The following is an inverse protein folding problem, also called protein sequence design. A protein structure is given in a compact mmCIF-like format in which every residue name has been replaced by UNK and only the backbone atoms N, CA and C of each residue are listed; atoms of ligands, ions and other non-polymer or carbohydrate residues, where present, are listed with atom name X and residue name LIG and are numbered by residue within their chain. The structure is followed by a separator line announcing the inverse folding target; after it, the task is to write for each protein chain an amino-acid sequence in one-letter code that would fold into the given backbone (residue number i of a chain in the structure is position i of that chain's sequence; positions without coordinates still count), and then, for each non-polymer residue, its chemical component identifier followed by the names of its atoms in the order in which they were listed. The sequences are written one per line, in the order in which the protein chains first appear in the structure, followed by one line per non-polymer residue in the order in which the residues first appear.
data_IF_973416779707
#
_entry.id   IF_973416779707
#
_cell.length_a   1.000
_cell.length_b   1.000
_cell.length_c   1.000
_cell.angle_alpha   90.00
_cell.angle_beta   90.00
_cell.angle_gamma   90.00
#
_symmetry.space_group_name_H-M   'P 1'
#
loop_
_entity.id
_entity.type
_entity.pdbx_description
1 polymer ?
#
# COMPACT_ATOMS: atom_id res chain seq x y z
N UNK A 1 13.20 -0.84 -29.33
CA UNK A 1 14.58 -0.38 -28.75
C UNK A 1 14.49 -1.05 -27.06
N UNK A 2 15.57 -1.43 -26.35
CA UNK A 2 15.56 -1.73 -25.12
C UNK A 2 14.96 -0.62 -24.12
N UNK A 3 14.06 -1.29 -23.54
CA UNK A 3 13.14 -0.50 -22.21
C UNK A 3 13.18 -0.18 -21.44
N UNK A 4 14.19 -1.19 -20.43
CA UNK A 4 15.04 -1.09 -19.09
C UNK A 4 16.17 -0.58 -19.16
N UNK A 5 16.56 -0.62 -18.06
CA UNK A 5 17.95 0.38 -17.82
C UNK A 5 19.19 -0.75 -18.09
N UNK A 6 18.71 -1.69 -17.34
CA UNK A 6 19.51 -3.20 -17.82
C UNK A 6 19.94 -3.28 -18.83
N UNK A 7 18.43 -3.46 -20.03
CA UNK A 7 19.12 -3.99 -21.65
C UNK A 7 19.75 -2.83 -22.43
N UNK A 8 19.21 -1.28 -21.85
CA UNK A 8 20.23 -0.85 -22.65
C UNK A 8 21.41 -0.39 -22.38
N UNK A 9 22.01 -0.29 -20.91
CA UNK A 9 23.17 -0.52 -21.10
C UNK A 9 23.86 -1.73 -21.45
N UNK A 10 23.55 -2.58 -21.35
CA UNK A 10 24.21 -3.93 -22.19
C UNK A 10 24.11 -3.59 -23.62
N UNK A 11 23.46 -3.14 -24.24
CA UNK A 11 23.46 -2.68 -25.69
C UNK A 11 23.89 -1.30 -26.24
N UNK A 12 23.99 -0.60 -25.41
CA UNK A 12 25.38 0.78 -25.55
C UNK A 12 26.52 -0.05 -25.29
N UNK A 13 27.05 -0.92 -23.91
CA UNK A 13 28.19 -1.52 -24.11
C UNK A 13 28.86 -2.57 -25.09
N UNK A 14 27.83 -3.31 -25.86
CA UNK A 14 28.28 -3.86 -27.12
C UNK A 14 28.43 -3.04 -27.78
N UNK A 15 28.08 -2.14 -28.07
CA UNK A 15 28.11 -1.02 -29.26
C UNK A 15 29.44 -0.03 -29.02
N UNK A 16 29.92 0.42 -28.06
CA UNK A 16 30.74 1.42 -27.79
C UNK A 16 31.47 1.12 -27.01
N UNK A 17 31.51 -0.10 -26.03
CA UNK A 17 32.72 -0.61 -25.21
C UNK A 17 31.91 0.48 -23.51
N UNK A 18 32.78 0.45 -22.48
CA UNK A 18 31.86 0.71 -21.09
C UNK A 18 31.45 2.01 -21.78
N UNK A 19 30.35 2.26 -20.84
CA UNK A 19 28.94 3.10 -20.67
C UNK A 19 29.80 4.65 -20.17
N UNK A 20 30.96 4.27 -19.35
CA UNK A 20 31.30 5.80 -18.47
C UNK A 20 32.40 6.40 -19.29
N UNK A 21 32.57 5.52 -20.73
CA UNK A 21 33.17 6.79 -21.98
C UNK A 21 32.66 7.47 -22.75
N UNK A 22 31.12 7.40 -22.19
CA UNK A 22 29.96 8.51 -23.16
C UNK A 22 30.03 9.66 -23.23
N UNK A 23 30.01 10.67 -23.59
CA UNK A 23 29.86 11.73 -23.01
C UNK A 23 28.92 12.15 -22.51
N UNK A 24 28.21 13.34 -21.81
CA UNK A 24 27.03 13.24 -21.07
C UNK A 24 25.97 14.10 -22.04
N UNK A 25 26.33 14.50 -22.96
CA UNK A 25 24.67 14.85 -23.87
C UNK A 25 25.31 14.33 -25.40
N UNK A 26 25.66 12.69 -25.57
CA UNK A 26 25.32 11.90 -26.19
C UNK A 26 23.82 11.84 -26.25
N UNK A 27 23.62 11.11 -27.33
CA UNK A 27 22.35 10.59 -27.62
C UNK A 27 22.03 9.01 -26.66
N UNK A 28 23.06 8.55 -26.73
CA UNK A 28 23.71 7.02 -25.95
C UNK A 28 22.81 7.52 -24.23
N UNK A 29 23.66 8.71 -23.75
CA UNK A 29 23.72 9.33 -22.48
C UNK A 29 22.49 9.56 -22.52
N UNK A 30 21.48 9.99 -23.13
CA UNK A 30 19.95 10.44 -22.67
C UNK A 30 19.38 10.12 -23.01
N UNK A 31 19.87 8.29 -23.95
CA UNK A 31 18.89 6.68 -23.89
C UNK A 31 18.98 6.53 -22.79
N UNK A 32 19.96 6.41 -21.97
CA UNK A 32 20.67 5.76 -20.72
C UNK A 32 19.48 6.27 -19.64
N UNK A 33 19.61 7.69 -20.00
CA UNK A 33 18.99 8.75 -18.57
C UNK A 33 17.43 7.88 -18.46
N UNK A 34 16.77 8.00 -19.67
CA UNK A 34 15.34 7.70 -20.07
C UNK A 34 15.08 6.95 -19.50
N UNK A 35 15.88 5.26 -19.82
CA UNK A 35 15.65 4.51 -19.14
C UNK A 35 15.33 4.35 -17.60
N UNK A 36 16.48 4.55 -17.05
CA UNK A 36 16.81 4.86 -15.65
C UNK A 36 15.34 5.48 -14.96
N UNK A 37 15.09 6.63 -15.65
CA UNK A 37 14.06 7.69 -15.11
C UNK A 37 12.40 6.64 -15.00
N UNK A 38 12.55 5.89 -16.67
CA UNK A 38 11.36 5.03 -16.08
C UNK A 38 11.14 4.08 -15.16
N UNK A 39 12.31 3.30 -15.08
CA UNK A 39 12.56 1.90 -14.17
C UNK A 39 12.44 2.29 -12.76
N UNK A 40 13.05 3.58 -12.30
CA UNK A 40 12.60 4.14 -10.72
C UNK A 40 10.86 4.32 -10.54
N UNK A 41 10.65 5.25 -11.68
CA UNK A 41 8.72 5.55 -11.60
C UNK A 41 7.82 4.14 -11.70
N UNK A 42 8.65 3.17 -12.28
CA UNK A 42 7.91 2.30 -12.41
C UNK A 42 8.29 1.03 -10.86
N UNK A 43 9.35 1.47 -10.35
CA UNK A 43 9.56 0.99 -9.16
C UNK A 43 8.90 1.92 -7.93
N UNK A 44 8.49 2.89 -7.99
CA UNK A 44 7.89 4.04 -7.35
C UNK A 44 5.86 3.69 -7.20
N UNK A 45 5.41 3.11 -8.69
CA UNK A 45 4.81 2.78 -8.98
C UNK A 45 3.93 1.18 -8.10
N UNK A 46 5.46 0.71 -8.46
CA UNK A 46 4.95 -0.97 -7.75
C UNK A 46 4.95 -0.91 -6.10
N UNK A 47 5.86 -0.13 -5.93
CA UNK A 47 5.89 0.25 -3.95
C UNK A 47 5.01 1.20 -3.92
N UNK A 48 4.37 1.99 -3.84
CA UNK A 48 2.76 2.22 -4.12
C UNK A 48 1.69 1.77 -3.98
N UNK A 49 1.45 0.47 -4.55
CA UNK A 49 0.30 -0.55 -5.08
C UNK A 49 1.00 -1.67 -3.69
N UNK A 50 1.82 -2.00 -3.79
CA UNK A 50 2.55 -2.98 -2.67
C UNK A 50 1.76 -2.26 -1.55
N UNK A 51 1.71 -0.95 -1.04
CA UNK A 51 1.96 -0.03 0.76
C UNK A 51 0.29 -0.18 0.43
N UNK A 52 -0.92 -0.43 -0.52
CA UNK A 52 -2.11 -0.29 -0.44
C UNK A 52 -2.53 -1.60 -0.30
N UNK A 53 -1.73 -2.63 -1.03
CA UNK A 53 -2.29 -3.98 -0.86
C UNK A 53 -2.27 -4.69 0.10
N UNK A 54 -1.54 -3.82 1.06
CA UNK A 54 -1.17 -4.50 2.62
C UNK A 54 -2.69 -5.59 3.22
N UNK A 55 -2.33 -6.97 3.25
CA UNK A 55 -4.02 -7.32 3.96
C UNK A 55 -3.89 -7.01 5.36
N UNK A 56 -4.97 -6.62 5.34
CA UNK A 56 -4.92 -6.38 7.29
C UNK A 56 -4.42 -7.27 7.83
N UNK A 57 -3.80 -6.97 9.40
CA UNK A 57 -3.28 -7.64 10.29
C UNK A 57 -4.48 -8.67 11.04
N UNK A 58 -4.52 -9.56 10.26
CA UNK A 58 -5.40 -10.43 10.70
C UNK A 58 -4.91 -10.77 12.20
N UNK A 59 -5.28 -11.12 13.37
CA UNK A 59 -4.75 -10.98 14.81
C UNK A 59 -4.79 -13.23 14.42
N UNK A 60 -3.94 -13.68 14.24
CA UNK A 60 -4.03 -15.30 14.14
C UNK A 60 -4.99 -15.65 15.23
N UNK A 61 -6.21 -16.24 14.82
CA UNK A 61 -7.40 -16.65 15.79
C UNK A 61 -6.52 -18.13 15.34
N UNK A 62 -6.54 -18.92 16.32
CA UNK A 62 -6.15 -20.17 16.71
C UNK A 62 -7.53 -21.37 16.07
N UNK A 63 -7.45 -21.22 14.11
CA UNK A 63 -8.06 -22.39 13.63
C UNK A 63 -9.93 -22.47 13.75
N UNK A 64 -10.16 -22.19 14.89
CA UNK A 64 -11.74 -21.83 14.93
C UNK A 64 -12.50 -20.99 14.28
N UNK A 65 -13.62 -21.44 13.50
CA UNK A 65 -14.68 -20.58 13.01
C UNK A 65 -15.19 -19.58 13.84
N UNK A 66 -14.76 -18.43 13.57
CA UNK A 66 -15.37 -17.32 14.25
C UNK A 66 -16.72 -16.54 13.97
N UNK A 67 -17.87 -16.62 15.58
CA UNK A 67 -19.12 -16.41 14.85
C UNK A 67 -19.38 -14.94 13.95
N UNK A 68 -20.34 -15.00 13.91
CA UNK A 68 -19.91 -13.29 12.99
C UNK A 68 -20.53 -12.27 14.21
N UNK A 69 -21.05 -12.35 15.11
CA UNK A 69 -21.63 -11.45 16.14
C UNK A 69 -19.61 -10.83 16.55
N UNK A 70 -18.66 -12.32 16.89
CA UNK A 70 -17.47 -11.99 17.41
C UNK A 70 -16.64 -10.87 16.19
N UNK A 71 -17.01 -11.57 14.90
CA UNK A 71 -16.61 -10.35 13.67
C UNK A 71 -17.27 -9.40 13.82
N UNK A 72 -18.14 -9.07 13.73
CA UNK A 72 -18.80 -7.11 14.30
C UNK A 72 -17.89 -6.48 15.81
N UNK A 73 -17.66 -7.80 16.41
CA UNK A 73 -17.29 -6.93 17.97
C UNK A 73 -16.04 -6.13 17.28
N UNK A 74 -15.18 -7.66 16.74
CA UNK A 74 -13.36 -6.90 16.32
C UNK A 74 -13.43 -6.25 15.07
N UNK A 75 -14.49 -5.81 14.53
CA UNK A 75 -14.22 -4.80 13.29
C UNK A 75 -14.84 -3.27 14.13
N UNK A 76 -15.51 -3.55 15.16
CA UNK A 76 -16.35 -1.79 15.90
C UNK A 76 -15.14 -1.68 16.86
N UNK A 77 -14.17 -2.86 17.47
CA UNK A 77 -13.27 -2.03 18.04
C UNK A 77 -12.02 -1.83 17.60
N UNK A 78 -11.96 -2.11 16.07
CA UNK A 78 -10.50 -2.13 15.26
C UNK A 78 -11.06 -0.32 14.66
N UNK A 79 -12.25 -0.29 14.24
CA UNK A 79 -12.66 1.07 13.66
C UNK A 79 -12.41 2.21 14.63
N UNK A 80 -13.01 1.89 16.14
CA UNK A 80 -12.92 3.45 17.23
C UNK A 80 -11.03 3.11 17.76
N UNK A 81 -10.10 2.26 17.19
CA UNK A 81 -8.82 2.43 17.84
C UNK A 81 -8.40 3.58 17.90
N UNK A 82 -8.60 4.38 16.51
CA UNK A 82 -7.90 6.01 16.53
C UNK A 82 -8.97 7.18 17.36
N UNK A 83 -9.76 6.61 17.66
CA UNK A 83 -10.39 7.49 18.80
C UNK A 83 -9.89 8.24 19.76
N UNK A 84 -9.48 7.12 20.88
CA UNK A 84 -8.65 7.81 21.46
C UNK A 84 -7.41 8.58 21.75
N UNK A 85 -6.80 8.48 20.42
CA UNK A 85 -5.50 9.00 20.20
C UNK A 85 -6.13 10.76 19.64
N UNK A 86 -6.96 10.91 18.75
CA UNK A 86 -7.97 12.03 18.51
C UNK A 86 -8.13 12.47 19.76
N UNK A 87 -8.94 11.96 20.33
CA UNK A 87 -9.53 12.44 21.95
C UNK A 87 -8.25 13.03 22.76
N UNK A 88 -6.91 12.42 22.53
CA UNK A 88 -5.78 12.94 23.45
C UNK A 88 -5.19 13.79 22.94
N UNK A 89 -4.86 13.98 21.39
CA UNK A 89 -4.71 15.18 20.38
C UNK A 89 -5.65 16.35 20.85
N UNK A 90 -6.73 16.74 20.90
CA UNK A 90 -7.48 17.53 20.95
C UNK A 90 -7.96 18.05 22.17
N UNK A 91 -7.57 17.50 23.38
CA UNK A 91 -7.47 17.74 24.97
C UNK A 91 -5.64 18.52 25.08
N UNK A 92 -4.77 17.98 24.37
CA UNK A 92 -3.53 18.85 24.28
C UNK A 92 -3.79 20.16 23.24
N UNK A 93 -4.90 20.19 22.69
CA UNK A 93 -5.03 21.55 21.86
C UNK A 93 -5.18 22.50 22.67
N UNK A 94 -4.45 23.57 22.91
CA UNK A 94 -4.79 24.79 23.53
C UNK A 94 -5.94 25.51 22.20
N UNK A 95 -7.31 26.42 23.55
CA UNK A 95 -8.07 26.69 22.51
C UNK A 95 -7.54 27.94 20.95
N UNK A 96 -8.01 27.65 20.01
CA UNK A 96 -7.77 28.56 19.31
C UNK A 96 -6.31 28.27 18.23
N UNK A 97 -5.32 27.36 18.22
CA UNK A 97 -4.80 26.81 17.85
C UNK A 97 -5.51 25.99 16.62
N UNK A 98 -5.22 26.29 15.65
CA UNK A 98 -5.50 25.46 13.96
C UNK A 98 -5.12 23.98 14.43
N UNK A 99 -5.80 22.79 14.07
CA UNK A 99 -5.63 21.51 13.75
C UNK A 99 -4.00 21.14 13.33
N UNK A 100 -3.43 19.92 13.97
CA UNK A 100 -1.90 19.31 13.22
C UNK A 100 -2.33 18.85 12.02
N UNK A 101 -1.82 18.68 11.44
CA UNK A 101 -1.31 17.67 10.18
C UNK A 101 -1.72 16.43 10.63
N UNK A 102 -0.85 16.11 12.01
CA UNK A 102 -1.15 14.74 12.54
C UNK A 102 -2.70 14.27 12.49
N UNK A 103 -3.42 15.17 13.17
CA UNK A 103 -4.83 15.87 13.39
C UNK A 103 -5.51 14.87 12.05
N UNK A 104 -5.26 15.77 11.40
CA UNK A 104 -6.02 15.82 9.95
C UNK A 104 -5.88 14.33 9.08
N UNK A 105 -4.70 13.57 8.99
CA UNK A 105 -4.42 12.71 9.03
C UNK A 105 -5.51 11.68 9.41
N UNK A 106 -5.63 11.63 11.19
CA UNK A 106 -5.89 10.96 12.07
C UNK A 106 -6.96 10.81 11.36
N UNK A 107 -7.93 12.01 11.44
CA UNK A 107 -9.59 12.33 10.92
C UNK A 107 -9.86 11.42 9.55
N UNK A 108 -8.61 11.96 8.53
CA UNK A 108 -9.15 11.15 7.04
C UNK A 108 -8.88 9.49 7.53
N UNK A 109 -7.86 9.01 7.74
CA UNK A 109 -8.33 7.25 8.30
C UNK A 109 -9.67 6.92 9.50
N UNK A 110 -9.86 8.19 9.98
CA UNK A 110 -11.20 7.59 10.75
C UNK A 110 -12.51 7.28 9.44
N UNK A 111 -12.45 8.31 9.10
CA UNK A 111 -13.83 9.15 8.25
C UNK A 111 -13.40 7.55 6.56
N UNK A 112 -12.31 7.66 6.45
CA UNK A 112 -12.13 6.29 5.61
C UNK A 112 -12.80 4.68 6.15
N UNK A 113 -12.50 4.38 7.71
CA UNK A 113 -12.39 3.17 8.56
C UNK A 113 -14.36 3.11 8.40
N UNK A 114 -14.99 4.35 8.72
CA UNK A 114 -16.32 4.45 9.00
C UNK A 114 -16.94 4.25 7.46
N UNK A 115 -16.63 4.74 6.47
CA UNK A 115 -16.87 4.92 5.25
C UNK A 115 -16.77 3.09 4.82
N UNK A 116 -15.77 2.24 5.24
CA UNK A 116 -15.65 0.91 4.93
C UNK A 116 -16.51 -0.08 5.60
N UNK A 117 -16.72 0.56 7.04
CA UNK A 117 -17.83 -0.32 7.76
C UNK A 117 -19.02 0.26 7.22
N UNK A 118 -19.55 1.11 6.85
CA UNK A 118 -20.69 1.40 5.76
C UNK A 118 -21.12 0.83 4.90
N UNK A 119 -19.84 0.72 3.58
CA UNK A 119 -20.40 -0.05 2.66
C UNK A 119 -20.19 -1.58 2.18
N UNK A 120 -19.64 -2.30 3.51
CA UNK A 120 -19.66 -3.70 4.20
C UNK A 120 -17.76 -3.48 4.21
N UNK A 121 -17.29 -3.72 5.03
CA UNK A 121 -15.58 -4.15 5.39
C UNK A 121 -15.24 -5.14 4.26
N UNK A 122 -14.30 -5.25 3.40
CA UNK A 122 -13.84 -6.05 2.49
C UNK A 122 -12.90 -7.24 3.52
N UNK A 123 -14.06 -7.63 4.67
CA UNK A 123 -13.13 -8.56 5.43
C UNK A 123 -13.81 -10.05 4.96
N UNK A 124 -13.06 -10.80 4.17
CA UNK A 124 -13.12 -12.08 3.97
C UNK A 124 -13.91 -12.94 3.61
N UNK A 125 -14.71 -12.36 2.79
CA UNK A 125 -15.91 -13.10 1.29
C UNK A 125 -14.60 -14.27 1.20
N UNK A 126 -13.31 -14.01 0.38
CA UNK A 126 -12.20 -14.94 0.37
C UNK A 126 -12.61 -16.20 0.84
N UNK A 127 -12.80 -16.22 1.93
CA UNK A 127 -11.92 -17.50 3.19
C UNK A 127 -13.28 -18.70 3.33
N UNK A 128 -14.39 -17.72 3.28
CA UNK A 128 -15.58 -18.35 3.71
C UNK A 128 -16.38 -18.90 2.21
N UNK A 129 -15.72 -18.79 0.97
CA UNK A 129 -16.23 -19.18 -0.04
C UNK A 129 -15.06 -20.64 -0.08
N UNK A 130 -13.95 -20.43 0.36
CA UNK A 130 -12.89 -21.57 0.44
C UNK A 130 -13.57 -22.62 1.32
N UNK A 131 -14.16 -22.00 2.03
CA UNK A 131 -14.72 -23.33 3.30
C UNK A 131 -15.79 -24.67 2.80
N UNK A 132 -16.53 -23.70 1.62
CA UNK A 132 -17.81 -24.29 1.00
C UNK A 132 -17.53 -25.35 0.06
N UNK A 133 -16.30 -25.04 -0.90
CA UNK A 133 -16.12 -25.54 -2.44
C UNK A 133 -15.42 -26.85 -1.60
N UNK A 134 -14.19 -27.16 -0.18
CA UNK A 134 -13.61 -28.71 -0.31
C UNK A 134 -14.62 -29.86 0.32
N UNK A 135 -16.07 -28.89 1.06
CA UNK A 135 -16.48 -30.39 1.29
C UNK A 135 -17.80 -30.63 0.13
N UNK A 136 -17.28 -30.52 -1.25
CA UNK A 136 -17.78 -31.21 -2.72
C UNK A 136 -17.23 -31.59 -3.61
N UNK A 137 -15.95 -32.16 -2.76
CA UNK A 137 -14.65 -33.49 -3.74
C UNK A 137 -14.56 -34.26 -2.54
N UNK A 138 -15.38 -35.10 -2.02
CA UNK A 138 -15.47 -36.76 -1.20
C UNK A 138 -16.08 -37.33 -1.85
#
# INVERSE_FOLDING_TARGET
MPKTFERTRKAIAKKKGAVDSLHQYSRDSKRLHRAQVRDEKLEKIAASRKKNDKPYPLRQNDSQPLQMDVIHELIKTFVHQYDEELNEIKKARRPGRPASTKEDLLKVKIDNLQKEYQNGFYYLVARVKEAGNRKAVE
#
